data_IF_470048643813
#
_entry.id   IF_470048643813
#
_cell.length_a   1.000
_cell.length_b   1.000
_cell.length_c   1.000
_cell.angle_alpha   90.00
_cell.angle_beta   90.00
_cell.angle_gamma   90.00
#
_symmetry.space_group_name_H-M   'P 1'
#
loop_
_entity.id
_entity.type
_entity.pdbx_description
1 polymer ?
#
# COMPACT_ATOMS: atom_id res chain seq x y z
N UNK A 1 -16.91 14.71 -7.58
CA UNK A 1 -17.75 13.44 -7.55
C UNK A 1 -18.02 12.99 -6.08
N UNK A 2 -19.34 12.50 -5.67
CA UNK A 2 -19.82 12.42 -4.28
C UNK A 2 -19.76 10.79 -4.90
N UNK A 3 -18.77 9.73 -3.87
CA UNK A 3 -18.84 8.61 -3.51
C UNK A 3 -20.05 8.27 -2.99
N UNK A 4 -20.65 7.38 -3.00
CA UNK A 4 -22.21 6.63 -3.31
C UNK A 4 -21.84 4.85 -3.08
N UNK A 5 -21.83 4.91 -1.79
CA UNK A 5 -21.52 3.39 -1.12
C UNK A 5 -22.68 2.47 -1.35
N UNK A 6 -24.07 2.92 -1.96
CA UNK A 6 -25.04 1.91 -2.18
C UNK A 6 -24.72 1.55 -3.71
N UNK A 7 -24.37 2.19 -4.36
CA UNK A 7 -23.70 2.04 -5.39
C UNK A 7 -23.01 0.74 -5.76
N UNK A 8 -21.59 1.07 -5.18
CA UNK A 8 -20.91 0.01 -4.97
C UNK A 8 -21.00 -1.13 -4.28
N UNK A 9 -21.86 -1.09 -3.26
CA UNK A 9 -22.80 -2.13 -2.82
C UNK A 9 -23.76 -2.80 -3.42
N UNK A 10 -24.48 -2.42 -4.28
CA UNK A 10 -25.36 -2.93 -4.77
C UNK A 10 -24.52 -3.76 -6.20
N UNK A 11 -23.38 -3.47 -6.70
CA UNK A 11 -22.52 -3.97 -7.53
C UNK A 11 -21.51 -5.20 -7.24
N UNK A 12 -21.05 -5.35 -5.80
CA UNK A 12 -21.08 -5.90 -4.98
C UNK A 12 -21.45 -7.19 -4.82
N UNK A 13 -22.59 -7.16 -4.83
CA UNK A 13 -23.62 -8.05 -4.18
C UNK A 13 -24.10 -8.82 -6.06
N UNK A 14 -23.60 -8.51 -6.88
CA UNK A 14 -23.84 -9.21 -8.77
C UNK A 14 -22.15 -9.36 -8.74
N UNK A 15 -21.78 -9.39 -8.21
CA UNK A 15 -20.44 -10.23 -8.45
C UNK A 15 -20.39 -11.89 -8.51
N UNK A 16 -19.97 -11.94 -9.66
CA UNK A 16 -20.22 -13.98 -10.51
C UNK A 16 -19.06 -14.20 -9.90
N UNK A 17 -18.56 -14.62 -8.52
CA UNK A 17 -17.40 -15.54 -8.08
C UNK A 17 -16.52 -16.92 -9.03
N UNK A 18 -16.03 -16.74 -9.30
CA UNK A 18 -15.30 -17.80 -10.00
C UNK A 18 -13.64 -18.14 -9.58
N UNK A 19 -13.51 -19.18 -8.95
CA UNK A 19 -12.26 -19.56 -7.80
C UNK A 19 -11.32 -19.61 -8.75
N UNK A 20 -11.20 -19.64 -10.17
CA UNK A 20 -10.38 -20.68 -11.64
C UNK A 20 -9.67 -18.92 -11.35
N UNK A 21 -10.39 -17.85 -11.24
CA UNK A 21 -10.09 -16.33 -12.11
C UNK A 21 -9.43 -15.32 -10.66
N UNK A 22 -8.33 -15.60 -10.39
CA UNK A 22 -7.51 -14.95 -9.55
C UNK A 22 -7.42 -13.49 -9.20
N UNK A 23 -6.92 -12.89 -10.99
CA UNK A 23 -7.16 -11.46 -10.85
C UNK A 23 -8.09 -10.63 -11.37
N UNK A 24 -9.50 -11.47 -11.60
CA UNK A 24 -10.67 -10.32 -12.34
C UNK A 24 -12.09 -10.54 -11.10
N UNK A 25 -12.43 -9.92 -11.29
CA UNK A 25 -14.27 -9.62 -10.80
C UNK A 25 -14.95 -9.99 -11.85
N UNK A 26 -15.84 -9.95 -11.75
CA UNK A 26 -16.91 -10.09 -12.65
C UNK A 26 -18.46 -9.82 -12.10
N UNK A 27 -18.87 -8.97 -12.68
CA UNK A 27 -20.44 -8.06 -11.93
C UNK A 27 -21.41 -8.50 -13.12
N UNK A 28 -22.81 -9.17 -12.75
CA UNK A 28 -23.85 -9.02 -13.40
C UNK A 28 -24.70 -7.44 -13.77
N UNK A 29 -24.80 -6.81 -14.71
CA UNK A 29 -25.04 -5.41 -14.76
C UNK A 29 -26.13 -5.69 -15.85
N UNK A 30 -27.48 -6.21 -15.59
CA UNK A 30 -28.75 -6.37 -16.47
C UNK A 30 -28.35 -7.69 -16.87
N UNK A 31 -28.05 -7.78 -18.29
CA UNK A 31 -27.94 -9.07 -19.20
C UNK A 31 -26.33 -9.20 -19.30
N UNK A 32 -25.33 -7.78 -18.97
CA UNK A 32 -24.58 -8.20 -19.27
C UNK A 32 -23.59 -8.71 -18.08
N UNK A 33 -22.55 -9.59 -18.64
CA UNK A 33 -21.84 -9.44 -17.57
C UNK A 33 -20.10 -8.95 -17.95
N UNK A 34 -20.12 -7.71 -17.01
CA UNK A 34 -18.79 -6.39 -16.95
C UNK A 34 -17.62 -7.51 -16.35
N UNK A 35 -16.59 -7.32 -16.78
CA UNK A 35 -15.13 -7.86 -16.14
C UNK A 35 -14.18 -6.34 -15.30
N UNK A 36 -14.31 -6.52 -14.42
CA UNK A 36 -13.23 -5.50 -13.46
C UNK A 36 -12.06 -6.53 -13.58
N UNK A 37 -10.93 -6.27 -13.65
CA UNK A 37 -9.72 -7.00 -13.90
C UNK A 37 -8.41 -5.71 -12.68
N UNK A 38 -7.13 -6.26 -12.76
CA UNK A 38 -6.08 -5.67 -12.80
C UNK A 38 -5.85 -4.55 -13.51
N UNK A 39 -6.23 -4.61 -14.98
CA UNK A 39 -6.00 -4.18 -16.03
C UNK A 39 -7.34 -2.42 -15.90
N UNK A 40 -8.17 -2.90 -15.20
CA UNK A 40 -8.97 -1.71 -15.38
C UNK A 40 -8.70 -1.24 -14.18
N UNK A 41 -8.36 -1.91 -12.75
CA UNK A 41 -7.90 -1.15 -11.66
C UNK A 41 -6.44 0.16 -12.26
N UNK A 42 -5.57 -0.68 -12.56
CA UNK A 42 -4.58 -0.34 -13.04
C UNK A 42 -4.65 1.49 -14.00
N UNK A 43 -5.62 1.11 -14.44
CA UNK A 43 -6.38 2.28 -15.16
C UNK A 43 -7.03 3.77 -14.59
N UNK A 44 -7.65 3.34 -13.51
CA UNK A 44 -8.26 4.09 -12.59
C UNK A 44 -7.35 4.94 -11.76
N UNK A 45 -6.65 3.53 -11.12
CA UNK A 45 -5.53 4.21 -10.25
C UNK A 45 -4.79 4.76 -10.17
N UNK A 46 -3.82 4.68 -11.98
CA UNK A 46 -2.53 5.07 -12.39
C UNK A 46 -1.84 4.05 -11.31
N UNK A 47 -1.87 2.85 -10.53
CA UNK A 47 -1.09 2.25 -9.52
C UNK A 47 -0.95 0.65 -10.39
N UNK A 48 0.62 0.37 -10.48
CA UNK A 48 0.60 -1.11 -10.93
C UNK A 48 0.59 -2.25 -10.17
N UNK A 49 0.02 -3.35 -10.71
CA UNK A 49 0.41 -4.35 -9.81
C UNK A 49 1.69 -5.06 -10.07
N UNK A 50 2.92 -4.84 -8.97
CA UNK A 50 4.36 -5.53 -9.23
C UNK A 50 4.18 -6.36 -8.51
N UNK A 51 5.06 -7.25 -8.88
CA UNK A 51 5.57 -8.43 -7.37
C UNK A 51 6.46 -7.43 -6.67
N UNK A 52 5.87 -7.90 -5.11
CA UNK A 52 6.48 -7.22 -4.58
C UNK A 52 7.75 -7.63 -4.29
N UNK A 53 8.70 -7.09 -4.45
CA UNK A 53 10.22 -7.27 -4.54
C UNK A 53 10.78 -7.73 -3.15
N UNK A 54 11.64 -9.08 -3.85
CA UNK A 54 12.61 -9.29 -2.77
C UNK A 54 12.96 -8.64 -1.76
N UNK A 55 12.63 -8.10 -0.63
CA UNK A 55 13.35 -6.97 0.52
C UNK A 55 14.18 -7.32 1.18
N UNK A 56 14.53 -8.98 1.19
CA UNK A 56 15.51 -9.62 1.86
C UNK A 56 17.01 -9.15 1.46
N UNK A 57 16.95 -8.86 0.60
CA UNK A 57 18.43 -8.18 0.06
C UNK A 57 18.85 -7.26 0.19
N UNK A 58 17.88 -6.24 0.31
CA UNK A 58 18.19 -4.59 0.96
C UNK A 58 18.17 -4.68 2.22
N UNK A 59 19.90 -4.06 2.45
CA UNK A 59 20.61 -4.24 3.39
C UNK A 59 19.89 -3.01 4.43
N UNK A 60 19.75 -2.97 5.93
CA UNK A 60 19.63 -2.06 6.54
C UNK A 60 20.98 -1.06 6.56
N UNK A 61 20.71 0.50 6.13
CA UNK A 61 22.10 1.00 6.12
C UNK A 61 21.89 1.76 7.63
N UNK A 62 23.22 1.77 8.25
CA UNK A 62 23.73 2.12 9.18
C UNK A 62 23.18 3.76 9.37
N UNK A 63 22.47 4.24 10.71
CA UNK A 63 21.64 5.55 10.67
C UNK A 63 20.61 6.12 9.41
N UNK A 64 20.31 5.02 9.04
CA UNK A 64 18.94 5.03 8.35
C UNK A 64 17.84 5.08 8.97
N UNK A 65 16.71 5.93 8.12
CA UNK A 65 15.27 5.67 8.59
C UNK A 65 14.90 4.50 9.86
N UNK A 66 15.49 3.67 9.64
CA UNK A 66 15.03 2.47 10.63
C UNK A 66 16.07 2.88 12.45
N UNK A 67 16.99 3.28 11.69
CA UNK A 67 18.08 3.81 12.84
C UNK A 67 17.60 4.80 13.47
N UNK A 68 17.07 6.18 12.90
CA UNK A 68 17.08 7.05 13.20
C UNK A 68 15.43 7.63 14.05
N UNK A 69 14.10 6.60 13.05
CA UNK A 69 13.47 7.25 12.93
C UNK A 69 12.61 5.99 13.97
N UNK A 70 13.09 4.53 14.14
CA UNK A 70 12.45 3.63 14.68
C UNK A 70 13.97 3.08 15.85
N UNK A 71 15.02 3.57 15.87
CA UNK A 71 15.75 2.68 17.06
C UNK A 71 16.35 1.76 16.74
N UNK A 72 16.25 1.24 15.73
CA UNK A 72 16.77 -0.07 14.81
C UNK A 72 15.57 -0.98 15.39
N UNK A 73 14.36 -0.83 15.39
CA UNK A 73 13.03 -1.59 16.12
C UNK A 73 12.58 -1.93 14.61
N UNK A 74 12.51 -2.96 14.43
CA UNK A 74 11.59 -3.68 13.02
C UNK A 74 10.06 -3.84 13.56
N UNK A 75 9.92 -3.53 14.50
CA UNK A 75 8.07 -3.39 15.41
C UNK A 75 7.92 -2.21 15.36
N UNK A 76 7.51 -1.46 14.43
CA UNK A 76 6.73 0.00 14.07
C UNK A 76 5.42 -0.22 14.41
N UNK A 77 4.83 0.75 15.81
CA UNK A 77 3.42 0.47 15.67
C UNK A 77 2.97 1.77 14.28
N UNK A 78 1.66 1.68 13.96
CA UNK A 78 1.31 2.70 12.81
C UNK A 78 1.03 3.91 13.62
N UNK A 79 0.63 3.90 15.26
CA UNK A 79 0.60 5.18 16.00
C UNK A 79 1.96 6.04 16.08
N UNK A 80 3.25 5.13 16.51
CA UNK A 80 4.38 5.48 16.11
C UNK A 80 5.11 6.12 15.24
N UNK A 81 4.25 6.07 14.25
CA UNK A 81 4.60 6.48 12.30
C UNK A 81 3.59 7.45 12.69
N UNK A 82 2.60 7.87 12.95
CA UNK A 82 1.90 9.37 12.36
C UNK A 82 2.91 10.28 13.76
N UNK A 83 3.15 9.79 14.66
CA UNK A 83 3.66 10.25 15.57
C UNK A 83 4.78 11.17 14.92
N UNK A 84 5.66 10.50 14.15
CA UNK A 84 6.95 10.99 13.94
C UNK A 84 6.50 11.53 12.58
N UNK A 85 5.86 11.50 11.89
CA UNK A 85 4.96 12.03 10.53
C UNK A 85 4.61 13.75 11.15
N UNK A 86 4.26 13.81 12.07
CA UNK A 86 3.62 14.94 12.63
C UNK A 86 4.71 15.55 13.77
N UNK A 87 5.67 14.91 14.12
CA UNK A 87 6.72 16.12 14.65
C UNK A 87 7.69 16.40 13.41
N UNK A 88 7.93 15.62 12.74
CA UNK A 88 7.87 16.30 11.31
C UNK A 88 9.58 16.70 11.65
N UNK A 89 10.64 16.65 12.31
CA UNK A 89 12.30 16.35 12.47
C UNK A 89 12.40 15.38 11.70
N UNK A 90 13.43 15.58 10.60
CA UNK A 90 13.88 14.84 9.88
C UNK A 90 15.61 15.31 9.47
N UNK A 91 16.08 13.81 9.15
CA UNK A 91 17.45 14.23 9.12
C UNK A 91 17.91 14.36 7.83
N UNK A 92 17.34 13.69 6.92
CA UNK A 92 17.85 13.79 5.35
C UNK A 92 15.93 14.02 4.81
N UNK A 93 16.54 14.67 3.45
CA UNK A 93 15.91 15.36 2.79
C UNK A 93 14.40 14.63 1.93
N UNK A 94 14.82 13.26 2.08
CA UNK A 94 13.92 12.49 1.84
C UNK A 94 13.12 11.40 2.70
N UNK A 95 13.76 11.84 4.02
CA UNK A 95 13.17 10.79 4.85
C UNK A 95 11.59 10.72 5.58
N UNK A 96 11.28 12.42 5.19
CA UNK A 96 9.52 12.66 5.77
C UNK A 96 8.71 12.03 4.26
N UNK A 97 9.26 11.89 2.80
CA UNK A 97 8.55 10.97 1.82
C UNK A 97 8.56 9.80 2.09
N UNK A 98 10.11 8.91 2.08
CA UNK A 98 9.60 7.43 2.65
C UNK A 98 8.64 7.12 3.59
N UNK A 99 9.18 8.00 4.90
CA UNK A 99 7.79 7.82 6.22
C UNK A 99 6.20 8.35 5.67
N UNK A 100 6.32 9.07 4.95
CA UNK A 100 4.79 9.37 4.01
C UNK A 100 4.26 8.80 3.34
N UNK A 101 5.45 8.51 2.19
CA UNK A 101 4.77 6.85 1.52
C UNK A 101 4.59 5.16 2.40
N UNK A 102 5.76 4.94 3.29
CA UNK A 102 5.28 4.32 4.46
C UNK A 102 3.52 4.51 5.03
N UNK A 103 3.13 5.85 4.93
CA UNK A 103 1.79 5.92 5.95
C UNK A 103 0.84 5.70 4.89
N UNK A 104 0.88 6.15 3.27
CA UNK A 104 0.10 5.95 2.70
C UNK A 104 -0.16 4.07 2.03
N UNK A 105 1.17 3.15 2.09
CA UNK A 105 0.81 2.14 1.77
C UNK A 105 0.29 1.40 3.02
N UNK A 106 0.61 1.79 4.35
CA UNK A 106 -0.26 1.33 5.15
C UNK A 106 -1.38 1.55 5.48
N UNK A 107 -1.77 2.48 5.55
CA UNK A 107 -3.27 3.34 5.35
C UNK A 107 -4.12 2.97 4.27
N UNK A 108 -3.97 3.30 3.32
CA UNK A 108 -4.75 3.37 1.90
C UNK A 108 -4.92 2.26 1.16
N UNK A 109 -3.22 1.19 0.46
CA UNK A 109 -3.50 0.37 -0.10
C UNK A 109 -4.03 -1.02 0.47
N UNK A 110 -2.84 -0.81 1.88
CA UNK A 110 -2.99 -2.50 2.26
C UNK A 110 -4.26 -2.40 3.29
N UNK A 111 -4.77 -1.21 3.94
CA UNK A 111 -6.06 -1.15 5.05
C UNK A 111 -5.49 -1.58 5.95
N UNK A 112 -4.36 -2.07 6.59
CA UNK A 112 -3.70 -2.47 7.91
C UNK A 112 -4.83 -2.17 8.97
N UNK A 113 -4.63 -3.29 9.52
CA UNK A 113 -5.45 -2.62 11.10
C UNK A 113 -4.60 -2.10 11.69
N UNK A 114 -4.51 -0.60 12.48
CA UNK A 114 -3.90 0.11 13.08
C UNK A 114 -3.88 -0.51 14.26
N UNK A 115 -4.14 -1.41 14.77
CA UNK A 115 -3.31 -2.19 16.01
C UNK A 115 -1.96 -2.94 15.56
N UNK A 116 -2.20 -3.15 14.12
CA UNK A 116 -0.85 -4.42 13.27
C UNK A 116 0.47 -3.17 13.33
N UNK A 117 1.34 -4.18 13.00
CA UNK A 117 3.18 -3.48 13.25
C UNK A 117 2.88 -3.31 11.70
N UNK A 118 3.68 -2.38 11.58
CA UNK A 118 4.63 -2.12 10.06
C UNK A 118 4.94 -2.92 10.00
N UNK A 119 4.72 -4.38 8.69
CA UNK A 119 6.26 -5.02 8.08
C UNK A 119 7.14 -4.70 8.00
N UNK A 120 8.27 -5.06 8.67
CA UNK A 120 9.87 -5.20 8.04
C UNK A 120 10.18 -4.34 6.61
N UNK A 121 9.13 -5.34 5.54
CA UNK A 121 9.63 -5.61 4.74
C UNK A 121 9.21 -4.25 3.57
N UNK A 122 8.01 -3.35 4.26
CA UNK A 122 7.20 -1.79 3.82
C UNK A 122 8.33 -0.96 3.92
N UNK A 123 9.25 -1.37 5.05
CA UNK A 123 10.35 -0.07 5.82
C UNK A 123 11.67 -0.18 4.60
N UNK A 124 11.77 -1.74 4.40
CA UNK A 124 13.06 -1.64 3.09
C UNK A 124 12.59 -1.36 1.89
N UNK A 125 11.14 -1.31 1.56
CA UNK A 125 10.88 -0.67 0.32
C UNK A 125 10.79 0.34 0.39
N UNK A 126 10.71 1.09 0.53
CA UNK A 126 10.80 2.81 1.03
C UNK A 126 11.92 3.53 1.22
N UNK A 127 12.96 2.61 1.34
CA UNK A 127 14.01 2.96 1.93
C UNK A 127 14.88 3.75 0.13
N UNK A 128 14.50 2.43 -1.08
CA UNK A 128 14.90 2.60 -2.32
C UNK A 128 13.45 3.15 -3.23
N UNK A 129 13.54 4.38 -3.44
CA UNK A 129 12.51 4.84 -4.03
C UNK A 129 12.10 4.61 -5.20
N UNK A 130 13.58 4.25 -5.91
CA UNK A 130 13.43 3.61 -7.44
C UNK A 130 12.66 2.59 -7.45
N UNK A 131 12.90 1.37 -6.53
CA UNK A 131 12.42 0.43 -6.21
C UNK A 131 10.84 0.37 -5.89
N UNK A 132 10.51 1.40 -5.04
CA UNK A 132 9.35 1.75 -4.61
C UNK A 132 8.46 2.10 -6.59
N UNK A 133 9.07 3.11 -7.18
CA UNK A 133 8.54 3.21 -8.31
C UNK A 133 8.08 2.06 -9.27
N UNK A 134 9.13 1.07 -9.01
CA UNK A 134 9.04 0.34 -10.14
C UNK A 134 7.46 -0.70 -9.21
N UNK A 135 7.34 -0.75 -8.12
CA UNK A 135 6.53 -1.23 -7.50
C UNK A 135 5.22 -0.98 -7.96
N UNK A 136 5.21 0.30 -7.61
CA UNK A 136 4.04 1.24 -7.32
C UNK A 136 3.38 1.74 -8.88
#
# INVERSE_FOLDING_TARGET
MKFSAGIVHQLLIRELHNDELEDEMRFLLGCYSVRFSNVEFCLITRLKFGVIPDTMTYDMVENGIHQQSFEGRDEVKYEELKAILRIGVFTEQNDAVKLFLLYILNWTLMRLDERKKVPIWQIRLVKDLDVFDVFS
#
